data_IF_425279819034
#
_entry.id   IF_425279819034
#
_cell.length_a   1.000
_cell.length_b   1.000
_cell.length_c   1.000
_cell.angle_alpha   90.00
_cell.angle_beta   90.00
_cell.angle_gamma   90.00
#
_symmetry.space_group_name_H-M   'P 1'
#
loop_
_entity.id
_entity.type
_entity.pdbx_description
1 polymer ?
#
# COMPACT_ATOMS: atom_id res chain seq x y z
N UNK A 1 -20.93 -3.25 -3.86
CA UNK A 1 -20.72 -3.97 -5.06
C UNK A 1 -20.45 -3.16 -6.13
N UNK A 2 -20.60 -1.77 -6.86
CA UNK A 2 -20.77 -1.39 -7.46
C UNK A 2 -18.99 -1.05 -7.75
N UNK A 3 -18.16 -1.19 -7.09
CA UNK A 3 -16.88 -0.51 -7.22
C UNK A 3 -16.07 -1.70 -7.66
N UNK A 4 -16.25 -2.86 -7.86
CA UNK A 4 -16.13 -3.98 -8.70
C UNK A 4 -16.39 -3.80 -9.91
N UNK A 5 -17.34 -2.97 -10.70
CA UNK A 5 -17.40 -2.62 -12.02
C UNK A 5 -16.77 -1.70 -12.70
N UNK A 6 -15.98 -0.67 -11.83
CA UNK A 6 -15.23 0.35 -12.10
C UNK A 6 -14.83 -0.55 -13.40
N UNK A 7 -14.23 0.52 -14.51
CA UNK A 7 -13.22 -0.14 -15.63
C UNK A 7 -11.70 0.57 -14.64
N UNK A 8 -10.76 -0.47 -15.39
CA UNK A 8 -9.58 -0.50 -14.97
C UNK A 8 -9.13 0.93 -15.26
N UNK A 9 -9.24 1.15 -16.50
CA UNK A 9 -8.47 2.38 -17.22
C UNK A 9 -8.80 3.63 -16.40
N UNK A 10 -10.24 3.79 -16.12
CA UNK A 10 -10.89 4.55 -15.46
C UNK A 10 -10.13 5.58 -14.01
N UNK A 11 -10.09 4.13 -13.41
CA UNK A 11 -9.02 4.35 -12.03
C UNK A 11 -7.55 4.61 -12.95
N UNK A 12 -6.91 4.54 -13.60
CA UNK A 12 -5.44 4.38 -14.21
C UNK A 12 -5.47 6.34 -14.59
N UNK A 13 -6.55 6.73 -14.62
CA UNK A 13 -6.65 8.51 -15.27
C UNK A 13 -7.09 8.98 -14.17
N UNK A 14 -7.70 8.77 -13.28
CA UNK A 14 -8.32 9.44 -12.39
C UNK A 14 -7.67 9.43 -10.35
N UNK A 15 -7.15 7.89 -10.58
CA UNK A 15 -6.26 7.81 -9.29
C UNK A 15 -4.69 7.72 -9.43
N UNK A 16 -4.58 7.25 -10.65
CA UNK A 16 -2.81 6.69 -11.01
C UNK A 16 -2.60 5.13 -11.17
N UNK A 17 -1.41 5.09 -11.68
CA UNK A 17 -0.86 3.39 -11.42
C UNK A 17 -0.69 2.82 -10.30
N UNK A 18 -0.20 3.48 -9.02
CA UNK A 18 -0.04 3.09 -7.80
C UNK A 18 -1.46 2.78 -7.40
N UNK A 19 -2.79 3.38 -7.07
CA UNK A 19 -3.70 2.89 -6.81
C UNK A 19 -4.67 2.04 -7.27
N UNK A 20 -4.14 1.75 -8.61
CA UNK A 20 -4.71 0.62 -9.45
C UNK A 20 -4.00 -0.41 -9.03
N UNK A 21 -2.95 -0.59 -9.12
CA UNK A 21 -1.90 -1.88 -8.38
C UNK A 21 -2.06 -2.27 -7.11
N UNK A 22 -2.55 -1.17 -6.30
CA UNK A 22 -2.88 -1.48 -4.54
C UNK A 22 -4.39 -1.98 -5.06
N UNK A 23 -5.30 -1.54 -5.79
CA UNK A 23 -6.61 -2.26 -6.08
C UNK A 23 -6.74 -3.42 -6.86
N UNK A 24 -5.60 -3.79 -7.61
CA UNK A 24 -5.68 -5.36 -8.41
C UNK A 24 -4.67 -6.06 -7.21
N UNK A 25 -4.02 -6.11 -6.01
CA UNK A 25 -3.12 -6.65 -5.49
C UNK A 25 -3.91 -7.25 -4.28
N UNK A 26 -5.17 -6.05 -4.15
CA UNK A 26 -6.09 -6.63 -3.47
C UNK A 26 -6.90 -7.32 -3.49
N UNK A 27 -7.47 -7.43 -5.15
CA UNK A 27 -8.90 -8.35 -5.34
C UNK A 27 -7.35 -9.75 -5.47
N UNK A 28 -6.55 -9.78 -6.22
CA UNK A 28 -5.95 -10.50 -6.05
C UNK A 28 -5.67 -11.36 -4.26
N UNK A 29 -5.17 -11.14 -3.73
CA UNK A 29 -5.48 -11.30 -2.13
C UNK A 29 -6.53 -11.99 -1.81
N UNK A 30 -7.52 -11.29 -2.60
CA UNK A 30 -8.82 -12.34 -2.31
C UNK A 30 -9.24 -13.24 -3.14
N UNK A 31 -8.53 -13.68 -4.45
CA UNK A 31 -8.94 -14.92 -5.18
C UNK A 31 -7.80 -15.98 -4.32
N UNK A 32 -6.69 -15.93 -3.71
CA UNK A 32 -5.71 -16.04 -2.87
C UNK A 32 -6.60 -17.29 -2.08
N UNK A 33 -7.30 -16.20 -0.97
CA UNK A 33 -8.22 -16.46 -0.27
C UNK A 33 -9.24 -17.26 0.13
N UNK A 34 -9.62 -16.99 -1.24
CA UNK A 34 -11.01 -17.68 -1.35
C UNK A 34 -10.24 -19.18 -2.42
N UNK A 35 -9.34 -19.62 -2.75
CA UNK A 35 -8.32 -20.47 -3.47
C UNK A 35 -8.17 -21.47 -2.19
N UNK A 36 -7.34 -20.61 -0.70
CA UNK A 36 -6.81 -20.92 0.24
C UNK A 36 -8.35 -21.66 1.35
N UNK A 37 -9.77 -21.08 1.06
CA UNK A 37 -10.49 -21.71 1.40
C UNK A 37 -11.46 -22.74 1.05
N UNK A 38 -11.57 -22.76 -0.37
CA UNK A 38 -11.39 -23.98 -1.06
C UNK A 38 -10.67 -25.28 -0.55
N UNK A 39 -9.61 -25.34 -0.43
CA UNK A 39 -8.66 -25.92 -0.05
C UNK A 39 -8.55 -26.56 1.00
N UNK A 40 -9.05 -25.71 1.94
CA UNK A 40 -9.18 -25.84 3.61
C UNK A 40 -10.62 -26.68 4.17
N UNK A 41 -11.53 -26.52 2.90
CA UNK A 41 -12.82 -27.11 2.87
C UNK A 41 -12.87 -28.93 2.45
N UNK A 42 -11.26 -29.14 1.71
CA UNK A 42 -11.24 -30.71 1.50
C UNK A 42 -10.38 -30.57 2.77
N UNK A 43 -9.22 -30.20 2.76
CA UNK A 43 -8.64 -30.75 3.70
C UNK A 43 -9.10 -31.00 5.04
N UNK A 44 -9.82 -30.34 5.67
CA UNK A 44 -10.92 -31.14 6.85
C UNK A 44 -11.50 -31.76 7.26
N UNK A 45 -12.35 -32.52 6.04
CA UNK A 45 -12.42 -33.93 6.45
C UNK A 45 -12.18 -34.95 6.29
N UNK A 46 -10.53 -34.57 5.43
CA UNK A 46 -9.43 -35.82 5.47
C UNK A 46 -8.56 -35.98 7.11
N UNK A 47 -8.82 -34.40 7.63
CA UNK A 47 -8.26 -34.75 9.02
C UNK A 47 -9.11 -34.66 10.10
N UNK A 48 -10.16 -34.90 9.82
CA UNK A 48 -11.10 -35.37 10.67
C UNK A 48 -11.38 -36.79 10.53
N UNK A 49 -11.27 -37.41 9.43
CA UNK A 49 -11.27 -39.04 9.03
C UNK A 49 -9.62 -39.82 9.47
N UNK A 50 -8.81 -39.26 9.55
CA UNK A 50 -7.22 -39.78 10.08
C UNK A 50 -7.71 -40.12 11.45
N UNK A 51 -7.39 -42.00 12.53
CA UNK A 51 -7.74 -41.86 13.35
C UNK A 51 -6.36 -41.66 14.06
N UNK A 52 -6.16 -41.01 14.66
CA UNK A 52 -4.63 -40.97 15.60
C UNK A 52 -5.44 -42.06 16.96
N UNK A 53 -4.43 -42.97 17.25
CA UNK A 53 -4.85 -43.96 18.06
C UNK A 53 -4.01 -43.97 19.58
N UNK A 54 -4.40 -42.64 19.98
CA UNK A 54 -3.75 -42.05 21.38
C UNK A 54 -5.00 -42.00 22.31
N UNK A 55 -4.26 -42.64 23.26
CA UNK A 55 -5.79 -43.01 24.69
C UNK A 55 -6.08 -41.64 25.65
N UNK A 56 -6.11 -40.63 25.05
CA UNK A 56 -6.08 -39.22 25.73
C UNK A 56 -7.35 -38.91 25.29
N UNK A 57 -8.28 -38.79 26.56
CA UNK A 57 -9.82 -38.99 26.09
C UNK A 57 -10.61 -37.64 26.18
N UNK A 58 -10.26 -36.70 26.17
CA UNK A 58 -10.05 -35.20 26.18
C UNK A 58 -9.02 -34.24 25.34
N UNK A 59 -10.25 -34.38 23.70
CA UNK A 59 -9.24 -34.17 22.54
C UNK A 59 -10.02 -32.50 22.29
N UNK A 60 -9.03 -31.51 22.41
CA UNK A 60 -9.38 -30.17 22.08
C UNK A 60 -9.81 -30.34 20.10
N UNK A 61 -11.60 -29.72 20.14
CA UNK A 61 -11.59 -29.60 17.99
C UNK A 61 -10.67 -28.82 17.62
N UNK A 62 -9.35 -27.92 18.38
CA UNK A 62 -8.75 -27.51 17.13
C UNK A 62 -7.32 -28.35 16.94
N UNK A 63 -7.18 -29.48 17.53
CA UNK A 63 -6.11 -29.81 17.71
C UNK A 63 -6.69 -31.32 16.72
N UNK A 64 -7.99 -31.66 16.42
CA UNK A 64 -8.03 -32.63 15.40
C UNK A 64 -8.26 -32.26 14.00
N UNK A 65 -8.35 -30.86 13.80
CA UNK A 65 -8.50 -30.40 12.46
C UNK A 65 -7.22 -29.55 11.95
N UNK A 66 -6.31 -29.58 12.74
CA UNK A 66 -4.96 -29.68 12.28
C UNK A 66 -3.78 -31.01 11.55
N UNK A 67 -2.77 -30.63 11.32
CA UNK A 67 -2.10 -31.49 10.71
C UNK A 67 -1.48 -32.39 11.85
N UNK A 68 -1.14 -31.84 13.01
CA UNK A 68 -0.79 -32.42 14.42
C UNK A 68 -1.91 -33.49 14.55
N UNK A 69 -2.77 -34.27 14.04
CA UNK A 69 -3.99 -35.48 14.25
C UNK A 69 -3.40 -36.57 13.59
N UNK A 70 -2.33 -36.07 12.11
CA UNK A 70 -1.70 -37.22 11.31
C UNK A 70 -0.70 -37.70 12.43
N UNK A 71 -0.35 -38.97 11.75
CA UNK A 71 0.77 -39.85 12.32
C UNK A 71 2.20 -39.63 11.36
N UNK A 72 3.25 -39.86 12.09
CA UNK A 72 4.21 -39.77 11.14
C UNK A 72 4.29 -40.55 9.65
N UNK A 73 3.58 -41.59 9.69
CA UNK A 73 3.90 -42.32 8.66
C UNK A 73 2.48 -43.00 7.84
N UNK A 74 1.58 -41.82 8.10
CA UNK A 74 0.42 -42.07 7.39
C UNK A 74 0.74 -41.71 5.72
N UNK A 75 0.16 -42.15 4.72
CA UNK A 75 0.47 -42.20 3.36
C UNK A 75 -0.90 -41.01 3.89
N UNK A 76 -2.17 -40.36 4.18
CA UNK A 76 -2.65 -39.11 4.04
C UNK A 76 -2.07 -37.97 4.63
N UNK A 77 -0.63 -37.97 4.68
CA UNK A 77 0.14 -36.89 4.88
C UNK A 77 1.01 -36.05 3.30
N UNK A 78 0.41 -36.53 2.33
CA UNK A 78 0.53 -36.53 1.55
C UNK A 78 -0.59 -35.52 0.51
N UNK A 79 -1.30 -35.28 1.40
CA UNK A 79 -2.59 -34.64 0.63
C UNK A 79 -2.32 -32.94 1.12
N UNK A 80 -1.88 -32.81 2.32
CA UNK A 80 -1.67 -31.10 2.93
C UNK A 80 -0.44 -30.80 2.01
N UNK A 81 0.66 -31.77 1.87
CA UNK A 81 1.69 -30.82 1.00
C UNK A 81 1.36 -30.67 -0.34
N UNK A 82 0.29 -31.69 -1.02
CA UNK A 82 -0.25 -30.90 -2.08
C UNK A 82 -1.05 -29.83 -1.89
N UNK A 83 -1.79 -29.93 -1.13
CA UNK A 83 -2.72 -29.05 -1.20
C UNK A 83 -1.74 -27.41 -1.06
N UNK A 84 -0.95 -27.28 -0.24
CA UNK A 84 0.40 -26.10 -0.47
C UNK A 84 0.67 -25.89 -1.35
N UNK A 85 1.38 -27.16 -2.09
CA UNK A 85 1.98 -26.85 -3.65
C UNK A 85 1.22 -26.27 -4.62
N UNK A 86 -0.11 -26.84 -4.21
CA UNK A 86 -1.00 -26.05 -5.00
C UNK A 86 -1.52 -24.85 -4.62
N UNK A 87 -1.81 -24.55 -3.73
CA UNK A 87 -2.25 -23.10 -3.46
C UNK A 87 -0.64 -22.05 -3.68
N UNK A 88 0.42 -22.58 -3.30
CA UNK A 88 1.78 -21.71 -3.84
C UNK A 88 1.76 -21.86 -5.05
N UNK A 89 1.63 -22.82 -5.99
CA UNK A 89 1.86 -22.64 -7.84
C UNK A 89 0.96 -21.70 -8.40
N UNK A 90 -0.53 -21.70 -8.07
CA UNK A 90 -1.55 -21.15 -8.01
C UNK A 90 -1.16 -19.52 -7.57
N UNK A 91 -0.52 -18.88 -6.26
CA UNK A 91 -0.31 -17.73 -6.23
C UNK A 91 0.63 -16.87 -7.21
N UNK A 92 1.97 -17.83 -7.40
CA UNK A 92 2.93 -17.63 -8.28
C UNK A 92 2.51 -17.01 -9.36
N UNK A 93 1.92 -18.19 -10.18
CA UNK A 93 0.95 -17.96 -11.87
C UNK A 93 0.18 -16.79 -11.75
N UNK A 94 -0.62 -16.43 -10.78
CA UNK A 94 -1.41 -15.29 -10.76
C UNK A 94 0.01 -13.73 -10.33
N UNK A 95 0.24 -13.88 -9.97
CA UNK A 95 1.17 -12.99 -9.22
C UNK A 95 2.03 -12.45 -10.51
N UNK A 96 2.83 -13.88 -11.51
CA UNK A 96 3.51 -13.45 -12.23
C UNK A 96 2.60 -12.66 -13.45
N UNK A 97 1.41 -12.95 -13.97
CA UNK A 97 0.31 -12.84 -14.75
C UNK A 97 0.06 -10.83 -14.51
N UNK A 98 0.45 -10.58 -12.90
CA UNK A 98 0.21 -9.29 -12.70
C UNK A 98 1.24 -8.31 -12.78
N UNK A 99 2.35 -8.80 -12.51
CA UNK A 99 3.44 -8.33 -12.61
C UNK A 99 3.81 -8.26 -14.06
N UNK A 100 3.59 -8.75 -14.63
CA UNK A 100 3.91 -8.99 -16.53
C UNK A 100 2.54 -7.25 -17.21
N UNK A 101 1.68 -7.36 -16.57
CA UNK A 101 0.63 -6.63 -16.43
C UNK A 101 1.32 -5.32 -16.06
N UNK A 102 1.96 -5.29 -14.74
CA UNK A 102 2.62 -3.92 -14.16
C UNK A 102 3.60 -3.09 -15.33
N UNK A 103 4.29 -4.37 -15.93
CA UNK A 103 5.43 -4.07 -16.17
C UNK A 103 5.07 -3.18 -17.73
N UNK A 104 4.29 -3.86 -18.29
CA UNK A 104 3.82 -3.35 -19.27
C UNK A 104 3.37 -1.80 -19.34
N UNK A 105 2.15 -1.41 -17.86
CA UNK A 105 1.69 -0.23 -17.93
C UNK A 105 2.80 1.09 -17.49
N UNK A 106 3.57 0.33 -16.66
CA UNK A 106 5.35 0.99 -16.35
C UNK A 106 5.58 1.38 -17.38
N UNK A 107 5.56 1.18 -18.07
CA UNK A 107 6.69 1.27 -19.56
C UNK A 107 5.87 2.30 -20.11
N UNK A 108 4.31 2.04 -20.55
CA UNK A 108 3.35 3.28 -20.78
C UNK A 108 3.60 4.76 -20.10
N UNK A 109 3.47 4.55 -19.05
CA UNK A 109 3.43 5.39 -18.29
C UNK A 109 5.12 6.29 -18.30
N UNK A 110 6.18 5.70 -18.32
CA UNK A 110 7.66 6.34 -18.36
C UNK A 110 7.25 6.82 -19.91
N UNK A 111 6.41 6.19 -21.00
CA UNK A 111 6.50 7.04 -22.25
C UNK A 111 5.92 8.33 -22.11
N UNK A 112 4.99 8.70 -21.40
CA UNK A 112 4.56 9.76 -21.49
C UNK A 112 5.38 11.29 -21.06
N UNK A 113 5.42 12.10 -21.58
CA UNK A 113 5.89 13.50 -21.27
C UNK A 113 5.41 14.40 -20.35
N UNK A 114 5.52 13.47 -19.11
CA UNK A 114 5.21 14.22 -17.35
C UNK A 114 6.45 15.24 -17.16
N UNK A 115 6.46 16.42 -16.27
CA UNK A 115 7.53 17.43 -16.16
C UNK A 115 8.32 16.70 -14.93
N UNK A 116 7.87 15.66 -14.49
CA UNK A 116 8.16 15.42 -13.13
C UNK A 116 9.21 14.54 -13.44
N UNK A 117 9.23 13.59 -15.25
CA UNK A 117 10.63 12.23 -15.43
C UNK A 117 11.60 13.38 -15.94
N UNK A 118 11.79 14.48 -15.77
CA UNK A 118 12.96 15.52 -16.03
C UNK A 118 13.20 16.48 -15.04
N UNK A 119 12.99 16.43 -13.79
CA UNK A 119 13.46 16.91 -12.88
C UNK A 119 14.59 15.87 -12.13
N UNK A 120 15.72 16.29 -11.77
CA UNK A 120 16.86 15.68 -11.03
C UNK A 120 16.86 16.51 -9.66
N UNK A 121 16.95 15.83 -8.58
CA UNK A 121 17.56 16.53 -7.16
C UNK A 121 19.23 15.64 -6.96
N UNK A 122 19.37 16.74 -6.41
CA UNK A 122 20.62 16.65 -6.25
C UNK A 122 21.11 16.91 -4.72
N UNK A 123 21.20 15.81 -3.93
CA UNK A 123 21.89 15.93 -2.41
C UNK A 123 23.30 16.44 -1.94
N UNK A 124 23.43 16.99 -1.14
CA UNK A 124 24.74 17.12 -0.45
C UNK A 124 25.57 18.05 -1.52
N UNK A 125 25.21 18.98 -1.78
CA UNK A 125 25.74 20.42 -2.53
C UNK A 125 27.19 21.39 -1.67
N UNK A 126 27.98 20.67 -2.44
CA UNK A 126 29.47 21.75 -1.72
C UNK A 126 28.95 23.29 -1.16
N UNK A 127 29.26 23.88 0.21
CA UNK A 127 28.94 25.10 -0.01
C UNK A 127 29.53 26.68 -0.84
N UNK A 128 30.26 26.35 -1.60
CA UNK A 128 30.30 27.15 -2.57
C UNK A 128 29.34 27.01 -3.61
N UNK A 129 28.65 25.66 -4.32
CA UNK A 129 27.65 25.49 -5.16
C UNK A 129 26.02 25.36 -4.79
N UNK A 130 25.77 26.13 -3.06
CA UNK A 130 24.70 26.68 -2.71
C UNK A 130 23.81 27.93 -3.32
N UNK A 131 24.42 28.56 -4.20
CA UNK A 131 23.74 30.04 -5.01
C UNK A 131 23.32 29.25 -6.28
N UNK A 132 21.99 29.77 -6.41
CA UNK A 132 21.57 29.28 -7.72
C UNK A 132 22.25 29.80 -8.88
N UNK A 133 22.70 31.02 -9.07
CA UNK A 133 23.64 31.52 -10.10
C UNK A 133 25.02 30.43 -10.17
N UNK A 134 25.33 30.37 -9.24
CA UNK A 134 27.05 29.38 -9.18
C UNK A 134 26.65 27.77 -9.68
N UNK A 135 25.39 27.45 -8.94
CA UNK A 135 25.21 26.16 -9.66
C UNK A 135 24.75 26.23 -11.16
N UNK A 136 23.66 27.05 -11.60
CA UNK A 136 23.56 27.30 -12.86
C UNK A 136 24.65 27.43 -14.18
N UNK A 137 25.54 28.23 -13.30
CA UNK A 137 26.84 28.13 -14.34
C UNK A 137 27.58 26.66 -14.52
N UNK A 138 27.83 26.47 -13.20
CA UNK A 138 28.54 24.92 -13.53
C UNK A 138 27.76 23.90 -14.32
N UNK A 139 26.53 23.92 -14.15
CA UNK A 139 25.86 23.05 -14.78
C UNK A 139 25.51 23.11 -16.39
N UNK A 140 25.49 24.29 -16.67
CA UNK A 140 25.62 24.83 -18.04
C UNK A 140 26.50 24.25 -18.61
N UNK A 141 27.86 24.59 -17.88
CA UNK A 141 29.03 23.99 -18.55
C UNK A 141 29.51 22.64 -18.38
N UNK A 142 29.31 21.78 -17.90
CA UNK A 142 29.08 20.57 -17.89
C UNK A 142 27.66 19.47 -19.16
N UNK A 143 26.57 20.33 -19.26
CA UNK A 143 25.30 20.14 -19.81
C UNK A 143 24.47 21.22 -20.55
N UNK A 144 25.48 21.94 -21.92
CA UNK A 144 25.16 22.86 -22.50
C UNK A 144 23.71 23.15 -22.93
N UNK A 145 22.56 23.97 -22.95
CA UNK A 145 21.25 23.98 -23.43
C UNK A 145 20.64 23.12 -23.33
N UNK A 146 20.75 22.04 -21.85
CA UNK A 146 20.05 21.26 -21.58
C UNK A 146 18.78 21.01 -20.18
N UNK A 147 19.62 22.27 -19.54
CA UNK A 147 18.87 22.92 -18.15
C UNK A 147 17.97 23.72 -18.26
N UNK A 148 16.80 23.94 -17.98
CA UNK A 148 15.26 24.54 -18.47
C UNK A 148 15.30 25.04 -16.79
N UNK A 149 15.35 24.64 -15.73
CA UNK A 149 15.52 25.27 -14.44
C UNK A 149 16.12 24.45 -13.30
N UNK A 150 16.54 25.87 -12.57
CA UNK A 150 17.43 25.46 -11.28
C UNK A 150 16.91 26.01 -9.80
N UNK A 151 16.36 25.36 -8.77
CA UNK A 151 16.03 25.45 -7.72
C UNK A 151 17.07 25.18 -6.95
N UNK A 152 17.07 26.16 -5.85
CA UNK A 152 17.85 25.05 -4.31
C UNK A 152 17.06 25.50 -3.62
N UNK A 153 16.94 24.14 -2.91
CA UNK A 153 16.20 23.66 -1.80
C UNK A 153 16.96 24.74 -0.49
N UNK A 154 16.18 25.97 -0.02
CA UNK A 154 16.52 26.20 1.23
C UNK A 154 16.16 25.33 2.40
N UNK A 155 16.55 25.48 4.04
CA UNK A 155 16.47 24.80 5.25
C UNK A 155 14.87 26.13 5.55
N UNK A 156 13.71 25.73 5.40
CA UNK A 156 12.54 26.20 5.57
C UNK A 156 11.75 25.95 6.58
N UNK A 157 12.57 25.06 7.59
CA UNK A 157 11.84 24.16 8.93
C UNK A 157 11.01 25.29 9.74
N UNK A 158 11.71 26.50 9.98
CA UNK A 158 10.43 27.24 10.86
C UNK A 158 9.53 27.94 10.55
N UNK A 159 9.50 28.36 9.10
CA UNK A 159 8.40 28.74 7.99
C UNK A 159 7.34 27.91 8.18
N UNK A 160 7.71 26.41 7.95
CA UNK A 160 6.78 25.64 7.89
C UNK A 160 5.98 25.45 9.14
N UNK A 161 6.74 25.56 10.03
CA UNK A 161 6.30 25.24 11.45
C UNK A 161 5.32 26.63 11.46
N UNK A 162 5.34 27.76 10.98
CA UNK A 162 4.54 28.64 11.72
C UNK A 162 3.12 28.62 10.69
N UNK A 163 3.52 28.11 9.46
CA UNK A 163 2.45 27.66 8.83
C UNK A 163 1.50 26.88 8.57
N UNK A 164 2.13 25.50 9.67
CA UNK A 164 1.13 24.79 10.46
C UNK A 164 0.83 25.48 11.53
N UNK A 165 1.12 26.16 12.33
CA UNK A 165 0.31 26.55 13.80
C UNK A 165 -0.88 27.68 12.57
N UNK A 166 -0.56 28.25 11.80
CA UNK A 166 -1.56 29.08 10.99
C UNK A 166 -2.61 28.23 10.42
N UNK A 167 -2.44 27.13 10.11
CA UNK A 167 -3.25 26.00 9.25
C UNK A 167 -4.72 25.62 11.07
N UNK A 168 -3.60 25.20 11.90
CA UNK A 168 -4.67 25.09 13.00
C UNK A 168 -5.17 25.98 13.35
N UNK A 169 -4.51 26.67 13.49
CA UNK A 169 -5.29 28.12 14.13
C UNK A 169 -6.69 28.55 13.30
N UNK A 170 -6.39 28.37 11.91
CA UNK A 170 -7.69 28.80 11.07
C UNK A 170 -8.87 27.69 11.50
N UNK A 171 -8.04 26.15 10.86
CA UNK A 171 -9.29 25.35 11.26
C UNK A 171 -10.26 25.45 13.26
N UNK A 172 -9.42 25.75 14.02
CA UNK A 172 -9.91 26.07 15.49
C UNK A 172 -10.96 26.77 15.11
N UNK A 173 -11.08 28.35 14.39
CA UNK A 173 -11.67 29.40 14.28
C UNK A 173 -12.56 29.02 13.55
N UNK A 174 -12.84 28.30 12.20
CA UNK A 174 -13.56 27.78 11.24
C UNK A 174 -14.61 26.83 12.37
N UNK A 175 -14.31 26.02 13.38
CA UNK A 175 -14.78 25.10 14.03
C UNK A 175 -15.86 26.03 14.69
N UNK A 176 -15.12 26.87 15.19
CA UNK A 176 -15.63 27.50 16.67
C UNK A 176 -16.86 28.68 15.33
N UNK A 177 -16.53 29.53 14.48
CA UNK A 177 -18.11 30.35 13.76
C UNK A 177 -19.26 28.80 13.35
N UNK A 178 -18.69 27.93 13.33
CA UNK A 178 -19.73 26.52 12.75
C UNK A 178 -20.17 26.19 14.06
N UNK A 179 -20.07 26.23 15.04
CA UNK A 179 -20.52 25.89 16.69
C UNK A 179 -21.41 27.24 17.21
N UNK A 180 -20.78 28.25 16.67
CA UNK A 180 -21.55 29.69 16.82
C UNK A 180 -22.81 29.61 15.67
N UNK A 181 -22.76 29.25 14.79
CA UNK A 181 -23.71 29.35 13.92
C UNK A 181 -25.08 28.65 14.17
N UNK A 182 -24.29 27.61 14.69
CA UNK A 182 -24.88 26.34 15.13
C UNK A 182 -26.13 26.89 16.76
N UNK A 183 -25.72 27.18 17.18
CA UNK A 183 -26.05 27.74 18.86
C UNK A 183 -26.36 29.09 19.20
N UNK A 184 -25.93 29.87 18.09
CA UNK A 184 -26.56 31.09 18.27
C UNK A 184 -25.51 32.41 19.62
N UNK A 185 -24.79 31.58 20.06
CA UNK A 185 -23.93 32.09 21.22
C UNK A 185 -22.49 31.49 20.61
N UNK A 186 -21.08 32.50 20.95
CA UNK A 186 -20.29 32.50 21.00
C UNK A 186 -19.45 31.71 21.74
N UNK A 187 -18.76 30.69 21.59
CA UNK A 187 -17.79 29.88 21.75
C UNK A 187 -17.21 30.33 22.72
N UNK A 188 -16.82 30.10 24.19
CA UNK A 188 -15.54 30.30 24.97
C UNK A 188 -14.45 29.19 25.22
N UNK A 189 -13.62 29.78 25.24
CA UNK A 189 -12.27 28.66 25.37
C UNK A 189 -12.38 27.52 26.36
N UNK A 190 -13.23 28.37 27.28
CA UNK A 190 -13.18 27.82 28.96
C UNK A 190 -14.31 26.33 29.81
N UNK A 191 -15.74 26.29 28.37
CA UNK A 191 -16.26 25.57 28.62
C UNK A 191 -17.13 24.20 28.76
N UNK A 192 -15.38 23.67 29.45
CA UNK A 192 -15.56 22.37 29.30
C UNK A 192 -14.95 21.96 31.00
N UNK A 193 -15.17 22.92 31.99
CA UNK A 193 -14.59 22.60 33.54
C UNK A 193 -15.97 23.05 34.05
N UNK A 194 -17.00 22.21 33.51
CA UNK A 194 -17.96 21.62 35.02
C UNK A 194 -18.17 20.50 34.93
#
# INVERSE_FOLDING_TARGET
FELLSVNDDDILEYCGLDTLMFLRFNKLCLRVSLCALATSFVLLPIYATSTRHDNHKERDILQTLNVGNLKDSDPNLIWPMFGYLVICVFAIVLLCNEYMFYAGKRHQMLQKDTVEHYSVIYNDLPENLQSITSLRSELNEIFPNQIRYVYVAADISDVEKLVAERENVRLKLEHALALKSKTGSRPKHYENSC
#
